data_IF_436488225174
#
_entry.id   IF_436488225174
#
_cell.length_a   1.000
_cell.length_b   1.000
_cell.length_c   1.000
_cell.angle_alpha   90.00
_cell.angle_beta   90.00
_cell.angle_gamma   90.00
#
_symmetry.space_group_name_H-M   'P 1'
#
loop_
_entity.id
_entity.type
_entity.pdbx_description
1 polymer ?
#
# COMPACT_ATOMS: atom_id res chain seq x y z
N UNK A 1 9.73 -3.53 -16.93
CA UNK A 1 9.01 -3.84 -15.48
C UNK A 1 9.52 -5.24 -15.57
N UNK A 2 10.10 -5.89 -14.44
CA UNK A 2 10.27 -6.72 -14.06
C UNK A 2 8.98 -8.20 -13.50
N UNK A 3 9.24 -8.95 -14.43
CA UNK A 3 8.03 -10.50 -14.10
C UNK A 3 8.61 -11.53 -13.28
N UNK A 4 8.20 -11.56 -11.96
CA UNK A 4 8.69 -12.58 -10.96
C UNK A 4 7.42 -13.71 -11.66
N UNK A 5 8.18 -15.01 -11.66
CA UNK A 5 7.07 -16.07 -11.67
C UNK A 5 7.32 -17.40 -11.14
N UNK A 6 6.72 -17.80 -10.37
CA UNK A 6 6.82 -19.58 -9.49
C UNK A 6 6.78 -20.60 -10.91
N UNK A 7 7.48 -21.00 -11.18
CA UNK A 7 7.22 -22.10 -12.61
C UNK A 7 7.77 -23.42 -11.93
N UNK A 8 8.03 -23.69 -10.78
CA UNK A 8 8.58 -24.97 -9.88
C UNK A 8 7.88 -25.66 -8.95
N UNK A 9 6.31 -25.00 -8.05
CA UNK A 9 5.36 -25.14 -7.34
C UNK A 9 4.23 -25.18 -8.63
N UNK A 10 3.52 -26.96 -8.00
CA UNK A 10 1.96 -26.50 -7.80
C UNK A 10 1.25 -26.36 -6.59
N UNK A 11 0.27 -25.45 -6.56
CA UNK A 11 -0.42 -25.30 -5.47
C UNK A 11 -1.69 -25.56 -5.52
N UNK A 12 -2.06 -26.50 -4.32
CA UNK A 12 -3.26 -27.45 -4.43
C UNK A 12 -3.99 -26.55 -3.42
N UNK A 13 -5.61 -27.05 -3.61
CA UNK A 13 -6.35 -26.87 -2.24
C UNK A 13 -7.20 -28.17 -2.15
N UNK A 14 -8.07 -28.89 -1.06
CA UNK A 14 -9.18 -28.72 -0.67
C UNK A 14 -10.25 -28.06 -0.03
N UNK A 15 -9.51 -26.70 -0.07
CA UNK A 15 -10.41 -25.90 1.19
C UNK A 15 -12.07 -25.32 0.63
N UNK A 16 -12.96 -25.27 1.00
CA UNK A 16 -14.39 -24.75 0.25
C UNK A 16 -14.63 -23.10 0.81
N UNK A 17 -13.48 -23.23 1.96
CA UNK A 17 -13.56 -21.55 2.25
C UNK A 17 -12.40 -21.19 2.81
N UNK A 18 -12.50 -19.58 2.64
CA UNK A 18 -11.08 -18.83 2.89
C UNK A 18 -11.31 -18.40 4.30
N UNK A 19 -10.36 -18.46 5.53
CA UNK A 19 -10.23 -17.69 6.40
C UNK A 19 -9.12 -16.62 6.36
N UNK A 20 -8.98 -15.76 6.26
CA UNK A 20 -8.04 -14.30 5.98
C UNK A 20 -7.22 -14.12 7.39
N UNK A 21 -7.89 -14.36 8.51
CA UNK A 21 -7.23 -14.23 9.96
C UNK A 21 -6.30 -15.69 10.03
N UNK A 22 -6.24 -16.06 9.02
CA UNK A 22 -4.98 -17.55 8.87
C UNK A 22 -4.09 -17.78 8.22
N UNK A 23 -2.86 -18.87 8.21
CA UNK A 23 -2.36 -18.27 6.86
C UNK A 23 -2.48 -19.96 6.25
N UNK A 24 -3.88 -20.70 7.28
CA UNK A 24 -3.74 -22.00 6.82
C UNK A 24 -4.24 -22.23 5.35
N UNK A 25 -5.00 -21.39 4.67
CA UNK A 25 -5.71 -21.65 3.51
C UNK A 25 -4.47 -20.89 2.25
N UNK A 26 -3.79 -20.25 2.68
CA UNK A 26 -2.66 -19.29 1.99
C UNK A 26 -1.98 -20.55 1.56
N UNK A 27 -1.70 -20.41 -0.04
CA UNK A 27 -1.01 -21.26 -0.65
C UNK A 27 0.67 -20.67 -1.41
N UNK A 28 0.53 -19.10 -1.23
CA UNK A 28 1.63 -18.74 -1.72
C UNK A 28 1.68 -17.15 -1.14
N UNK A 29 2.80 -16.43 -0.75
CA UNK A 29 3.07 -15.43 -0.13
C UNK A 29 4.25 -14.97 -0.69
N UNK A 30 4.20 -13.45 -1.12
CA UNK A 30 5.59 -12.91 -1.85
C UNK A 30 5.94 -11.45 -1.47
N UNK A 31 6.74 -10.95 -0.73
CA UNK A 31 7.26 -9.66 -0.44
C UNK A 31 8.33 -8.69 -1.44
N UNK A 32 7.17 -7.90 -2.04
CA UNK A 32 8.11 -6.78 -2.60
C UNK A 32 8.95 -6.12 -1.79
N UNK A 33 10.08 -5.70 -1.36
CA UNK A 33 11.13 -5.06 -0.96
C UNK A 33 10.75 -3.44 -1.02
N UNK A 34 10.61 -2.51 -0.35
CA UNK A 34 10.61 -1.21 -0.29
C UNK A 34 11.57 -0.48 -1.33
N UNK A 35 11.98 0.16 -2.17
CA UNK A 35 12.95 1.36 -2.54
C UNK A 35 12.83 2.40 -1.88
N UNK A 36 14.07 2.73 -1.55
CA UNK A 36 14.06 4.31 -1.26
C UNK A 36 13.18 5.50 -1.96
N UNK A 37 12.94 6.31 -1.51
CA UNK A 37 12.17 7.40 -2.64
C UNK A 37 11.31 7.30 -3.86
N UNK A 38 11.01 5.56 -4.01
CA UNK A 38 9.74 4.90 -4.55
C UNK A 38 8.61 4.70 -3.91
N UNK A 39 7.47 4.57 -4.59
CA UNK A 39 6.52 3.31 -4.82
C UNK A 39 6.75 2.45 -4.88
N UNK A 40 5.98 1.17 -4.93
CA UNK A 40 5.87 -0.20 -6.04
C UNK A 40 4.20 0.04 -6.75
N UNK A 41 4.21 0.03 -7.85
CA UNK A 41 3.22 -0.44 -8.46
C UNK A 41 3.11 -2.05 -9.09
N UNK A 42 1.70 -2.09 -8.82
CA UNK A 42 1.33 -3.70 -9.02
C UNK A 42 0.43 -3.83 -10.29
N UNK A 43 0.77 -4.70 -11.92
CA UNK A 43 0.36 -3.94 -13.21
C UNK A 43 -0.81 -5.01 -13.41
N UNK A 44 0.41 -6.43 -13.04
CA UNK A 44 -0.18 -7.65 -13.86
C UNK A 44 -0.28 -8.95 -13.01
N UNK A 45 -1.28 -9.48 -12.99
CA UNK A 45 -1.25 -11.05 -12.12
C UNK A 45 -1.62 -12.08 -13.28
N UNK A 46 -0.65 -13.45 -13.29
CA UNK A 46 -1.30 -14.48 -13.88
C UNK A 46 -0.99 -15.41 -13.30
N UNK A 47 -1.61 -16.60 -13.59
CA UNK A 47 -1.54 -17.88 -13.42
C UNK A 47 -2.35 -19.01 -14.41
N UNK A 48 -1.74 -20.59 -14.72
CA UNK A 48 -2.03 -21.46 -15.39
C UNK A 48 -2.97 -22.04 -13.89
N UNK A 49 -4.55 -22.07 -14.17
CA UNK A 49 -5.81 -22.34 -13.16
C UNK A 49 -6.41 -23.76 -13.44
N UNK A 50 -6.74 -24.92 -12.62
CA UNK A 50 -7.65 -26.10 -13.17
C UNK A 50 -8.45 -26.21 -11.53
N UNK A 51 -9.33 -27.08 -12.21
CA UNK A 51 -10.10 -28.31 -11.08
C UNK A 51 -9.69 -29.39 -11.61
N UNK A 52 -9.45 -30.32 -10.30
CA UNK A 52 -9.50 -31.62 -10.89
C UNK A 52 -10.53 -32.38 -11.05
N UNK A 53 -11.69 -31.88 -11.31
CA UNK A 53 -13.05 -32.84 -12.09
C UNK A 53 -14.12 -31.49 -12.42
N UNK A 54 -14.98 -32.46 -13.06
CA UNK A 54 -16.22 -31.31 -13.71
C UNK A 54 -17.35 -31.16 -12.88
N UNK A 55 -17.81 -30.14 -13.09
CA UNK A 55 -18.85 -29.61 -12.07
C UNK A 55 -18.50 -29.11 -10.45
N UNK A 56 -17.44 -28.45 -10.82
CA UNK A 56 -16.43 -27.81 -9.47
C UNK A 56 -16.22 -26.69 -9.83
N UNK A 57 -16.19 -25.51 -9.27
CA UNK A 57 -15.74 -24.32 -9.28
C UNK A 57 -14.30 -24.34 -8.39
N UNK A 58 -13.26 -23.71 -9.02
CA UNK A 58 -11.87 -23.46 -8.61
C UNK A 58 -12.06 -21.90 -8.12
N UNK A 59 -11.73 -21.66 -7.25
CA UNK A 59 -11.39 -19.51 -7.20
C UNK A 59 -10.23 -19.57 -6.51
N UNK A 60 -9.05 -18.56 -7.32
CA UNK A 60 -8.13 -18.43 -6.52
C UNK A 60 -8.20 -16.63 -5.91
N UNK A 61 -8.12 -16.25 -5.26
CA UNK A 61 -8.37 -14.88 -4.26
C UNK A 61 -7.02 -14.62 -4.16
N UNK A 62 -6.41 -13.20 -4.89
CA UNK A 62 -5.16 -12.81 -4.48
C UNK A 62 -5.53 -11.30 -3.35
N UNK A 63 -4.57 -11.29 -2.46
CA UNK A 63 -4.63 -10.47 -1.74
C UNK A 63 -3.64 -9.54 -1.56
N UNK A 64 -3.29 -7.94 -0.97
CA UNK A 64 -2.71 -7.46 -0.82
C UNK A 64 -2.55 -6.51 0.65
N UNK A 65 -1.01 -6.64 1.19
CA UNK A 65 -1.20 -5.96 2.46
C UNK A 65 0.02 -4.86 2.26
N UNK A 66 -0.16 -3.56 2.54
CA UNK A 66 0.26 -2.93 3.40
C UNK A 66 0.15 -2.04 4.52
N UNK A 67 0.91 -1.94 5.36
CA UNK A 67 1.02 -1.18 6.77
C UNK A 67 0.33 -2.24 7.21
N UNK A 68 0.01 -3.40 7.12
CA UNK A 68 -0.74 -4.31 8.18
C UNK A 68 -2.41 -4.36 7.72
N UNK A 69 -2.45 -3.50 6.43
CA UNK A 69 -4.01 -3.58 6.06
C UNK A 69 -3.62 -4.53 4.85
N UNK A 70 -4.65 -5.43 4.88
CA UNK A 70 -4.95 -6.38 4.06
C UNK A 70 -5.96 -5.89 3.00
N UNK A 71 -5.77 -6.07 1.63
CA UNK A 71 -7.50 -5.39 0.94
C UNK A 71 -7.43 -6.86 -0.29
N UNK A 72 -8.28 -6.79 -1.14
CA UNK A 72 -8.22 -7.91 -2.12
C UNK A 72 -8.36 -7.71 -3.28
N UNK A 73 -6.82 -8.04 -4.50
CA UNK A 73 -6.52 -7.26 -5.54
C UNK A 73 -7.15 -8.24 -6.48
N UNK A 74 -7.44 -8.87 -6.35
CA UNK A 74 -7.92 -10.07 -7.80
C UNK A 74 -8.90 -11.14 -7.25
N UNK A 75 -9.42 -11.81 -8.09
CA UNK A 75 -9.86 -12.91 -7.56
C UNK A 75 -9.90 -13.71 -9.24
N UNK A 76 -9.83 -15.08 -9.36
CA UNK A 76 -9.99 -16.02 -10.41
C UNK A 76 -10.94 -16.71 -10.21
N UNK A 77 -11.53 -17.33 -11.03
CA UNK A 77 -12.84 -18.90 -11.34
C UNK A 77 -12.55 -19.54 -12.27
N UNK A 78 -12.50 -21.13 -11.92
CA UNK A 78 -12.22 -21.42 -12.84
C UNK A 78 -13.12 -22.78 -12.96
N UNK A 79 -13.79 -23.53 -14.09
CA UNK A 79 -14.23 -25.23 -14.50
C UNK A 79 -13.93 -25.57 -14.85
N UNK A 80 -12.69 -25.46 -15.52
CA UNK A 80 -11.60 -26.12 -16.27
C UNK A 80 -11.03 -27.00 -15.78
N UNK A 81 -10.90 -28.31 -16.37
CA UNK A 81 -10.45 -29.52 -15.94
C UNK A 81 -9.26 -29.86 -16.43
N UNK A 82 -8.47 -28.54 -17.27
CA UNK A 82 -7.34 -28.53 -17.60
C UNK A 82 -6.98 -27.21 -17.25
N UNK A 83 -5.68 -27.45 -17.16
CA UNK A 83 -4.83 -25.88 -16.85
C UNK A 83 -5.20 -25.19 -18.32
N UNK A 84 -5.61 -23.99 -17.28
CA UNK A 84 -5.94 -22.57 -18.73
C UNK A 84 -5.34 -21.02 -18.16
N UNK A 85 -4.69 -20.41 -18.84
CA UNK A 85 -4.00 -19.18 -18.68
C UNK A 85 -5.09 -18.29 -17.92
N UNK A 86 -4.88 -17.84 -16.69
CA UNK A 86 -5.52 -16.73 -16.47
C UNK A 86 -4.73 -15.72 -16.09
N UNK A 87 -5.04 -14.65 -16.63
CA UNK A 87 -4.44 -13.20 -16.37
C UNK A 87 -5.88 -12.02 -16.47
N UNK A 88 -4.87 -10.93 -15.11
CA UNK A 88 -5.63 -10.00 -14.73
C UNK A 88 -4.60 -8.42 -14.88
N UNK A 89 -5.37 -7.55 -15.61
CA UNK A 89 -4.63 -6.48 -15.46
C UNK A 89 -4.95 -5.64 -13.98
N UNK A 90 -4.02 -5.04 -13.27
CA UNK A 90 -4.80 -4.37 -12.17
C UNK A 90 -4.03 -3.52 -11.83
N UNK A 91 -4.32 -2.12 -10.93
CA UNK A 91 -3.62 -0.91 -11.05
C UNK A 91 -3.21 -0.82 -9.66
N UNK A 92 -2.65 -1.51 -9.17
CA UNK A 92 -2.50 -1.15 -7.37
C UNK A 92 -1.02 -0.71 -6.91
N UNK A 93 -1.27 1.10 -6.33
CA UNK A 93 -0.25 1.49 -5.77
C UNK A 93 0.17 1.33 -4.68
N UNK A 94 1.42 0.94 -4.13
CA UNK A 94 1.99 1.25 -2.74
C UNK A 94 2.35 2.84 -2.44
N UNK A 95 2.09 3.13 -1.09
CA UNK A 95 2.89 4.48 -0.48
C UNK A 95 4.09 4.29 -0.60
N UNK A 96 4.99 5.57 -0.81
CA UNK A 96 6.41 5.83 -0.69
C UNK A 96 7.29 4.97 0.30
N UNK A 97 8.09 4.04 0.23
CA UNK A 97 8.79 3.71 1.04
C UNK A 97 8.32 2.02 1.59
N UNK A 98 7.34 2.03 1.17
CA UNK A 98 6.34 0.45 1.81
C UNK A 98 6.44 -0.65 1.01
N UNK A 99 6.73 -1.75 1.82
CA UNK A 99 6.98 -3.20 1.59
C UNK A 99 5.08 -3.21 0.80
N UNK A 100 5.55 -4.40 -0.10
CA UNK A 100 3.88 -5.14 -0.60
C UNK A 100 4.50 -6.16 -0.29
N UNK A 101 3.25 -6.88 0.21
CA UNK A 101 3.06 -8.75 0.41
C UNK A 101 1.87 -8.77 -0.32
N UNK A 102 2.13 -9.92 -1.56
CA UNK A 102 1.09 -10.19 -2.48
C UNK A 102 0.98 -11.82 -1.62
N UNK A 103 -0.28 -12.09 -1.51
CA UNK A 103 -1.23 -13.58 -1.18
C UNK A 103 -1.95 -13.90 -1.86
N UNK A 104 -1.85 -15.74 -1.69
CA UNK A 104 -2.54 -15.79 -3.37
C UNK A 104 -3.43 -16.86 -2.07
N UNK A 105 -4.63 -17.40 -2.42
CA UNK A 105 -5.63 -18.57 -1.44
C UNK A 105 -6.44 -18.97 -2.30
N UNK A 106 -6.09 -20.74 -2.51
CA UNK A 106 -7.60 -21.40 -3.04
C UNK A 106 -8.42 -21.69 -2.32
N UNK A 107 -9.66 -22.19 -2.84
CA UNK A 107 -10.55 -22.95 -2.50
C UNK A 107 -11.54 -23.44 -3.99
N UNK A 108 -11.95 -24.52 -3.71
CA UNK A 108 -13.20 -25.43 -4.74
C UNK A 108 -14.37 -24.98 -3.71
N UNK A 109 -15.41 -25.64 -4.78
CA UNK A 109 -17.02 -25.75 -4.66
C UNK A 109 -17.29 -26.64 -4.09
N UNK A 110 -16.15 -27.90 -3.87
CA UNK A 110 -16.67 -28.97 -3.59
C UNK A 110 -15.01 -30.39 -3.13
N UNK A 111 -15.55 -31.42 -2.80
CA UNK A 111 -14.45 -32.11 -2.92
C UNK A 111 -13.20 -32.24 -3.40
N UNK A 112 -13.48 -32.28 -4.98
CA UNK A 112 -11.96 -32.46 -5.56
C UNK A 112 -11.35 -31.33 -5.76
N UNK A 113 -10.06 -30.92 -5.88
CA UNK A 113 -8.70 -30.05 -5.73
C UNK A 113 -9.38 -28.65 -6.89
N UNK A 114 -8.77 -27.75 -6.24
CA UNK A 114 -8.77 -26.87 -7.26
C UNK A 114 -7.08 -26.62 -7.50
N UNK A 115 -6.05 -25.83 -8.31
CA UNK A 115 -4.89 -26.39 -8.53
C UNK A 115 -4.51 -25.42 -9.22
N UNK A 116 -3.49 -24.07 -9.49
CA UNK A 116 -2.80 -23.46 -9.80
C UNK A 116 -1.21 -23.56 -9.85
N UNK A 117 -0.46 -22.46 -11.00
CA UNK A 117 1.15 -23.17 -11.17
C UNK A 117 1.47 -21.86 -11.80
N UNK A 118 2.66 -21.75 -12.18
CA UNK A 118 2.96 -20.85 -12.84
C UNK A 118 2.48 -19.33 -12.57
N UNK A 119 2.31 -19.14 -11.33
CA UNK A 119 2.27 -18.09 -10.43
C UNK A 119 3.17 -17.09 -10.74
N UNK A 120 2.57 -16.13 -11.74
CA UNK A 120 3.24 -14.71 -12.02
C UNK A 120 2.69 -13.17 -11.08
N UNK A 121 3.94 -12.48 -11.36
CA UNK A 121 3.58 -10.96 -10.76
C UNK A 121 4.61 -9.97 -11.62
N UNK A 122 4.11 -8.93 -12.60
CA UNK A 122 4.45 -7.76 -12.94
C UNK A 122 4.27 -6.39 -11.56
N UNK A 123 5.59 -5.97 -11.37
CA UNK A 123 5.85 -4.88 -10.65
C UNK A 123 6.59 -3.69 -11.46
N UNK A 124 6.52 -2.46 -10.96
CA UNK A 124 7.38 -1.47 -11.04
C UNK A 124 7.39 -0.36 -9.67
N UNK A 125 8.64 0.10 -9.73
CA UNK A 125 9.22 1.28 -8.70
C UNK A 125 8.82 2.18 -9.81
N UNK A 126 8.04 3.18 -8.99
CA UNK A 126 7.55 4.45 -9.99
C UNK A 126 8.07 5.63 -8.70
N UNK A 127 8.45 6.65 -9.75
CA UNK A 127 8.82 7.95 -8.63
C UNK A 127 7.14 8.48 -7.67
N UNK A 128 7.32 9.11 -7.19
CA UNK A 128 6.50 9.88 -6.34
C UNK A 128 5.92 10.75 -7.43
N UNK A 129 4.59 10.67 -7.96
CA UNK A 129 4.00 12.14 -8.19
C UNK A 129 4.46 13.19 -7.81
N UNK A 130 5.00 14.04 -8.26
CA UNK A 130 4.87 15.74 -7.72
C UNK A 130 3.65 15.94 -7.21
N UNK A 131 4.10 16.42 -5.87
CA UNK A 131 2.82 17.22 -5.51
C UNK A 131 1.74 18.15 -5.95
N UNK A 132 0.97 19.17 -6.76
CA UNK A 132 0.61 19.88 -7.55
C UNK A 132 0.82 20.68 -6.76
N UNK A 133 1.63 21.64 -7.10
CA UNK A 133 2.04 23.33 -7.37
C UNK A 133 1.07 24.04 -6.53
N UNK A 134 0.85 24.35 -5.30
CA UNK A 134 -0.47 24.66 -5.18
C UNK A 134 -0.90 25.88 -5.86
N UNK A 135 -1.68 26.08 -6.72
CA UNK A 135 -1.82 27.84 -7.41
C UNK A 135 -1.84 28.54 -6.62
N UNK A 136 -0.71 29.33 -7.17
CA UNK A 136 -0.49 30.80 -6.62
C UNK A 136 -1.62 31.36 -6.63
N UNK A 137 -2.25 32.31 -6.06
CA UNK A 137 -3.69 32.69 -5.86
C UNK A 137 -3.27 34.28 -6.81
N UNK A 138 -4.02 34.31 -7.49
CA UNK A 138 -3.78 35.75 -8.21
C UNK A 138 -3.60 36.83 -7.51
N UNK A 139 -2.60 37.06 -7.70
CA UNK A 139 -2.25 38.76 -6.79
C UNK A 139 -3.48 39.98 -7.27
N UNK A 140 -3.80 40.41 -6.15
CA UNK A 140 -4.54 41.53 -5.87
C UNK A 140 -4.10 42.45 -6.17
N UNK A 141 -4.18 44.15 -7.22
CA UNK A 141 -3.95 44.78 -7.77
C UNK A 141 -3.14 45.60 -6.48
N UNK A 142 -2.01 45.65 -5.90
CA UNK A 142 -1.00 46.44 -5.01
C UNK A 142 -1.42 48.10 -5.21
N UNK A 143 -2.22 48.51 -3.73
CA UNK A 143 -2.15 49.36 -3.74
C UNK A 143 -0.37 49.88 -3.16
N UNK A 144 0.06 50.79 -3.17
CA UNK A 144 1.18 51.37 -2.89
C UNK A 144 1.41 51.79 -1.35
N UNK A 145 2.54 51.44 -0.98
CA UNK A 145 3.58 50.88 -0.11
C UNK A 145 3.31 51.93 1.34
N UNK A 146 3.27 51.49 2.78
CA UNK A 146 4.63 51.96 3.18
C UNK A 146 4.59 50.00 4.00
N UNK A 147 6.65 50.79 4.25
CA UNK A 147 7.31 49.38 4.33
C UNK A 147 6.78 48.04 5.24
N UNK A 148 7.65 47.20 4.53
CA UNK A 148 7.57 45.66 5.01
C UNK A 148 7.89 45.11 6.50
N UNK A 149 7.66 44.20 7.54
CA UNK A 149 8.12 43.07 8.06
C UNK A 149 7.90 41.61 7.33
N UNK A 150 9.09 41.02 6.43
CA UNK A 150 9.14 39.49 6.02
C UNK A 150 8.75 38.86 7.03
N UNK A 151 7.64 38.00 6.26
CA UNK A 151 7.19 36.35 7.09
C UNK A 151 8.60 35.41 6.59
N UNK A 152 9.58 35.07 7.75
CA UNK A 152 10.36 34.29 7.52
C UNK A 152 10.39 33.41 6.32
N UNK A 153 11.02 32.98 5.33
CA UNK A 153 11.42 31.42 4.82
C UNK A 153 12.28 30.80 6.02
N UNK A 154 11.75 29.38 6.01
CA UNK A 154 12.13 28.39 6.59
C UNK A 154 13.95 28.58 6.95
N UNK A 155 14.78 28.45 7.51
CA UNK A 155 16.14 28.73 7.47
C UNK A 155 16.86 27.72 7.56
N UNK A 156 17.52 26.85 6.63
CA UNK A 156 18.21 25.82 6.44
C UNK A 156 19.03 25.71 7.84
N UNK A 157 19.08 26.69 9.38
CA UNK A 157 19.91 26.86 10.52
C UNK A 157 18.87 26.85 11.42
N UNK A 158 17.25 26.22 11.17
CA UNK A 158 16.81 26.64 12.65
C UNK A 158 17.24 25.49 13.48
N UNK A 159 17.37 25.60 14.66
CA UNK A 159 17.48 24.66 16.10
C UNK A 159 16.05 24.26 16.44
N UNK A 160 15.29 23.10 16.36
CA UNK A 160 14.24 22.39 16.60
C UNK A 160 14.27 21.83 17.76
N UNK A 161 13.41 21.75 18.66
CA UNK A 161 13.19 21.42 19.65
C UNK A 161 11.95 20.26 19.82
N UNK A 162 11.75 18.95 19.94
CA UNK A 162 10.73 18.26 20.00
C UNK A 162 10.70 17.38 21.25
N UNK A 163 9.41 17.76 22.00
CA UNK A 163 9.05 17.25 23.23
C UNK A 163 7.99 16.23 22.79
N UNK A 164 8.26 14.83 23.36
CA UNK A 164 7.28 13.80 23.51
C UNK A 164 6.00 13.97 24.54
N UNK A 165 5.27 13.88 23.42
CA UNK A 165 4.02 14.04 25.27
C UNK A 165 3.41 12.94 24.89
N UNK A 166 2.54 11.95 25.81
CA UNK A 166 1.55 11.10 25.86
C UNK A 166 0.23 11.56 25.85
N UNK A 167 -0.21 12.63 25.44
CA UNK A 167 -1.23 12.46 25.48
C UNK A 167 -2.03 13.85 24.31
N UNK A 168 -2.43 14.64 24.04
CA UNK A 168 -3.02 16.40 23.19
C UNK A 168 -3.18 16.87 24.18
N UNK A 169 -4.04 16.92 25.15
CA UNK A 169 -4.11 17.40 26.55
C UNK A 169 -2.56 18.24 27.06
N UNK A 170 -1.41 17.03 27.45
CA UNK A 170 -0.64 17.57 27.94
C UNK A 170 0.41 18.03 26.35
N UNK A 171 -0.03 17.91 25.54
CA UNK A 171 0.76 18.76 24.09
C UNK A 171 0.19 20.53 24.01
N UNK A 172 -0.51 20.36 24.44
CA UNK A 172 -1.64 21.51 24.51
C UNK A 172 -0.94 22.60 26.04
N UNK A 173 -1.35 21.79 26.96
CA UNK A 173 -0.36 22.42 28.34
C UNK A 173 1.09 23.07 28.00
N UNK A 174 1.75 21.97 27.45
CA UNK A 174 3.16 22.25 27.41
C UNK A 174 3.45 23.91 26.23
N UNK A 175 2.39 23.75 25.09
CA UNK A 175 2.63 24.76 24.16
C UNK A 175 2.49 25.99 24.68
N UNK A 176 1.09 26.10 25.69
CA UNK A 176 0.92 27.38 26.61
C UNK A 176 1.97 27.86 27.11
N UNK A 177 2.65 27.10 27.57
CA UNK A 177 3.87 27.12 28.99
C UNK A 177 4.86 27.86 28.25
N UNK A 178 4.95 27.34 27.17
CA UNK A 178 6.12 27.28 26.08
C UNK A 178 6.33 28.88 25.81
N UNK A 179 5.04 29.59 25.16
CA UNK A 179 4.69 30.53 24.85
C UNK A 179 4.91 31.84 25.84
N UNK A 180 3.92 31.78 26.85
CA UNK A 180 4.29 32.27 28.20
C UNK A 180 6.05 32.87 28.44
N UNK A 181 6.69 32.00 28.20
CA UNK A 181 8.23 31.82 28.82
C UNK A 181 9.02 32.19 27.57
N UNK A 182 8.89 32.00 26.29
CA UNK A 182 9.72 32.38 25.34
C UNK A 182 8.90 33.04 24.32
N UNK A 183 8.92 34.57 23.75
CA UNK A 183 8.48 35.39 22.90
C UNK A 183 9.35 34.91 21.52
N UNK A 184 8.54 34.81 20.48
CA UNK A 184 8.97 34.94 18.75
C UNK A 184 9.47 33.10 18.78
N UNK A 185 9.01 32.01 19.67
CA UNK A 185 9.39 30.61 19.28
C UNK A 185 7.73 30.66 18.60
N UNK A 186 7.83 29.57 17.43
CA UNK A 186 6.71 29.04 16.43
C UNK A 186 6.64 27.30 17.09
N UNK A 187 5.05 27.17 17.42
CA UNK A 187 5.45 26.13 18.43
C UNK A 187 4.36 25.43 17.18
N UNK A 188 4.50 23.51 17.39
CA UNK A 188 3.93 23.01 16.69
C UNK A 188 3.32 21.61 17.22
N UNK A 189 2.03 21.94 16.84
CA UNK A 189 1.81 19.92 18.20
C UNK A 189 1.25 19.14 16.37
N UNK A 190 1.88 17.98 17.02
CA UNK A 190 2.10 17.12 15.86
C UNK A 190 1.32 15.95 16.72
N UNK A 191 0.11 15.99 16.23
CA UNK A 191 -1.12 14.43 16.69
C UNK A 191 -0.56 13.22 16.19
N UNK A 192 -0.09 12.26 16.67
CA UNK A 192 -0.32 10.55 16.64
C UNK A 192 -1.22 10.36 16.35
N UNK A 193 -2.35 9.62 15.20
CA UNK A 193 -3.04 9.01 14.94
C UNK A 193 -2.96 7.62 15.49
#
# INVERSE_FOLDING_TARGET
MPTIEDTKKVYSTIYTEIDFSTEREMQKKETIPAQEGKRIKIEKLSMLFQVSASGIEGTCIVTIEVDGKQEQLATFTTKNTKYEEQLKAVDFVAGVGKPVIIRWYLKTSGTPRSRMMNVAYTYSYVDPEPEPEQPVEPEKPTEPEPETPEIPTQPDDAAYLVIPCVSESEAEEISEKIKERAEGIEIYVKLKR
#
